data_IF_620693880869
#
_entry.id   IF_620693880869
#
_cell.length_a   1.000
_cell.length_b   1.000
_cell.length_c   1.000
_cell.angle_alpha   90.00
_cell.angle_beta   90.00
_cell.angle_gamma   90.00
#
_symmetry.space_group_name_H-M   'P 1'
#
loop_
_entity.id
_entity.type
_entity.pdbx_description
1 polymer ?
#
# COMPACT_ATOMS: atom_id res chain seq x y z
N UNK A 1 7.30 -15.49 4.41
CA UNK A 1 5.61 -15.62 3.72
C UNK A 1 5.87 -15.01 2.36
N UNK A 2 5.63 -15.04 0.76
CA UNK A 2 6.33 -14.48 -0.60
C UNK A 2 4.63 -13.41 -0.27
N UNK A 3 4.53 -11.93 -0.04
CA UNK A 3 4.41 -11.12 -0.65
C UNK A 3 4.76 -9.21 0.35
N UNK A 4 3.76 -9.14 0.40
CA UNK A 4 4.14 -7.51 0.74
C UNK A 4 3.37 -6.57 1.75
N UNK A 5 4.10 -6.04 2.51
CA UNK A 5 3.31 -5.44 3.98
C UNK A 5 3.42 -3.91 3.71
N UNK A 6 2.39 -3.58 3.71
CA UNK A 6 2.07 -2.31 2.61
C UNK A 6 1.41 -1.37 3.72
N UNK A 7 1.76 -0.42 4.15
CA UNK A 7 1.42 0.89 5.46
C UNK A 7 1.29 2.07 4.45
N UNK A 8 0.07 3.13 4.93
CA UNK A 8 0.10 4.21 4.22
C UNK A 8 0.21 5.29 5.70
N UNK A 9 0.90 6.63 5.38
CA UNK A 9 1.51 7.28 6.84
C UNK A 9 1.13 8.68 6.10
N UNK A 10 0.86 9.96 7.11
CA UNK A 10 0.79 10.98 6.15
C UNK A 10 2.10 11.81 6.65
N UNK A 11 2.47 12.03 5.30
CA UNK A 11 3.87 13.07 5.53
C UNK A 11 3.60 13.91 6.09
N UNK A 12 3.13 14.83 6.41
CA UNK A 12 3.56 16.09 7.44
C UNK A 12 3.29 16.19 9.01
N UNK A 13 3.27 14.95 9.49
CA UNK A 13 3.29 14.46 10.77
C UNK A 13 4.56 13.80 11.50
N UNK A 14 5.43 14.45 12.50
CA UNK A 14 6.61 13.67 12.70
C UNK A 14 5.98 12.92 13.73
N UNK A 15 5.09 12.30 13.86
CA UNK A 15 4.62 10.76 14.63
C UNK A 15 4.07 9.87 13.43
N UNK A 16 4.08 9.95 12.26
CA UNK A 16 3.55 9.43 11.28
C UNK A 16 2.08 8.41 11.39
N UNK A 17 0.81 9.59 11.44
CA UNK A 17 -0.37 8.83 11.95
C UNK A 17 -0.74 8.04 10.78
N UNK A 18 -0.50 7.05 10.69
CA UNK A 18 -0.96 5.73 10.18
C UNK A 18 -2.66 5.52 9.62
N UNK A 19 -2.32 5.81 8.81
CA UNK A 19 -4.10 6.05 7.39
C UNK A 19 -4.74 4.40 7.14
N UNK A 20 -3.56 3.62 6.55
CA UNK A 20 -3.81 1.79 6.69
C UNK A 20 -2.84 1.60 6.69
N UNK A 21 -2.88 -0.22 6.91
CA UNK A 21 -2.26 -1.23 6.73
C UNK A 21 -2.83 -2.16 6.16
N UNK A 22 -2.11 -3.28 5.96
CA UNK A 22 -2.57 -4.54 5.06
C UNK A 22 -1.61 -5.20 4.74
N UNK A 23 -1.99 -6.60 4.46
CA UNK A 23 -0.90 -7.36 3.92
C UNK A 23 -1.54 -8.47 2.28
N UNK A 24 -0.70 -8.04 1.45
CA UNK A 24 -0.66 -8.70 0.12
C UNK A 24 -0.14 -9.66 -0.56
N UNK A 25 -0.39 -10.83 -1.08
CA UNK A 25 0.26 -11.21 -1.96
C UNK A 25 0.81 -10.84 -3.08
N UNK A 26 1.64 -11.63 -3.38
CA UNK A 26 2.46 -11.30 -4.78
C UNK A 26 1.63 -10.09 -5.86
N UNK A 27 1.83 -9.19 -6.49
CA UNK A 27 1.15 -8.55 -7.27
C UNK A 27 0.52 -7.12 -6.52
N UNK A 28 0.48 -6.91 -5.42
CA UNK A 28 -0.05 -6.23 -4.50
C UNK A 28 0.17 -5.31 -4.16
N UNK A 29 1.83 -4.99 -5.02
CA UNK A 29 2.50 -3.46 -5.02
C UNK A 29 2.15 -3.17 -6.57
N UNK A 30 1.36 -3.35 -7.46
CA UNK A 30 1.23 -3.36 -8.71
C UNK A 30 0.51 -1.53 -8.92
N UNK A 31 -0.39 -1.59 -7.46
CA UNK A 31 -1.85 -0.64 -7.71
C UNK A 31 -0.52 1.05 -7.11
N UNK A 32 0.11 0.93 -6.23
CA UNK A 32 1.55 2.30 -6.18
C UNK A 32 2.25 2.49 -7.30
N UNK A 33 2.51 1.56 -8.03
CA UNK A 33 3.23 1.55 -10.09
C UNK A 33 2.48 2.49 -10.99
N UNK A 34 0.95 1.84 -10.95
CA UNK A 34 -0.19 2.32 -11.97
C UNK A 34 -0.61 3.48 -11.49
N UNK A 35 -0.02 4.06 -10.00
CA UNK A 35 -0.31 5.74 -9.47
C UNK A 35 0.88 6.46 -10.41
N UNK A 36 2.25 5.60 -10.34
CA UNK A 36 3.04 6.44 -10.89
C UNK A 36 2.83 6.55 -12.23
N UNK A 37 2.63 5.60 -12.95
CA UNK A 37 2.47 5.20 -14.59
C UNK A 37 0.79 6.47 -15.13
N UNK A 38 0.14 6.91 -14.24
CA UNK A 38 -0.77 7.75 -14.41
C UNK A 38 -0.13 9.01 -13.63
N UNK A 39 0.88 9.50 -13.45
CA UNK A 39 1.35 10.87 -12.89
C UNK A 39 1.12 11.33 -11.83
N UNK A 40 0.26 10.07 -10.70
CA UNK A 40 -0.69 10.35 -9.70
C UNK A 40 0.54 10.20 -8.22
N UNK A 41 0.96 9.30 -8.31
CA UNK A 41 2.28 9.25 -7.50
C UNK A 41 3.41 9.54 -7.93
N UNK A 42 4.70 9.25 -6.86
CA UNK A 42 6.46 9.44 -7.22
C UNK A 42 6.63 8.37 -6.78
N UNK A 43 7.72 7.48 -7.28
CA UNK A 43 8.32 6.49 -6.71
C UNK A 43 10.16 7.07 -6.20
N UNK A 44 9.84 7.45 -4.55
CA UNK A 44 11.27 7.90 -3.71
C UNK A 44 12.33 7.13 -3.70
N UNK A 45 11.88 5.65 -3.16
CA UNK A 45 12.89 4.47 -3.01
C UNK A 45 12.53 3.63 -3.87
N UNK A 46 13.59 2.85 -4.19
CA UNK A 46 13.23 1.31 -5.17
C UNK A 46 14.38 0.80 -5.03
N UNK A 47 15.70 1.39 -3.93
CA UNK A 47 16.72 0.11 -3.96
C UNK A 47 17.23 -0.48 -3.15
N UNK A 48 15.99 -0.87 -2.74
CA UNK A 48 15.83 -2.32 -1.18
C UNK A 48 14.80 -1.37 -0.67
N UNK A 49 14.49 -2.28 0.16
CA UNK A 49 13.14 -2.06 1.11
C UNK A 49 12.91 -0.77 1.77
N UNK A 50 11.78 0.11 2.18
CA UNK A 50 10.76 -0.45 1.60
C UNK A 50 10.79 0.33 0.09
N UNK A 51 10.24 -0.02 -0.81
CA UNK A 51 9.91 0.50 -2.04
C UNK A 51 8.61 1.80 -1.31
N UNK A 52 9.39 3.34 -1.65
CA UNK A 52 8.36 4.25 -0.86
C UNK A 52 7.88 5.22 -2.45
N UNK A 53 6.72 5.10 -2.20
CA UNK A 53 6.04 5.96 -3.35
C UNK A 53 5.05 7.23 -2.15
N UNK A 54 5.24 8.82 -3.03
CA UNK A 54 4.75 9.80 -2.29
C UNK A 54 3.33 9.83 -3.40
N UNK A 55 2.35 10.15 -3.03
CA UNK A 55 1.20 10.72 -3.82
C UNK A 55 0.09 11.42 -2.59
N UNK A 56 -0.66 12.39 -3.51
CA UNK A 56 -1.57 13.18 -3.01
C UNK A 56 -2.67 12.44 -2.16
N UNK A 57 -3.32 12.50 -1.11
CA UNK A 57 -4.32 12.03 -0.23
C UNK A 57 -5.53 12.01 -1.52
N UNK A 58 -6.25 12.57 -2.12
CA UNK A 58 -6.92 12.73 -3.63
C UNK A 58 -6.78 11.41 -4.24
N UNK A 59 -5.71 10.93 -4.20
CA UNK A 59 -5.30 9.83 -5.22
C UNK A 59 -5.18 8.60 -4.65
N UNK A 60 -4.96 8.58 -3.39
CA UNK A 60 -5.30 7.43 -2.07
C UNK A 60 -6.50 6.69 -1.55
N UNK A 61 -6.82 8.09 -0.76
CA UNK A 61 -7.71 7.55 -0.51
C UNK A 61 -9.44 6.58 -1.09
N UNK A 62 -9.74 7.58 -2.10
CA UNK A 62 -11.08 6.86 -2.98
C UNK A 62 -10.40 4.91 -3.27
N UNK A 63 -8.81 4.97 -3.04
CA UNK A 63 -8.86 3.65 -3.73
C UNK A 63 -8.42 2.69 -2.83
N UNK A 64 -8.49 3.25 -1.71
CA UNK A 64 -8.79 2.29 -0.62
C UNK A 64 -9.46 2.52 0.37
N UNK A 65 -10.53 3.40 0.61
CA UNK A 65 -11.82 3.56 1.49
C UNK A 65 -12.43 2.43 1.43
N UNK A 66 -13.04 1.49 0.38
CA UNK A 66 -13.37 0.10 0.54
C UNK A 66 -12.61 -1.30 0.87
N UNK A 67 -11.56 -0.77 1.41
CA UNK A 67 -10.52 -2.42 1.39
C UNK A 67 -8.93 -1.39 0.72
N UNK A 68 -8.71 -3.10 0.93
CA UNK A 68 -7.12 -3.40 0.11
C UNK A 68 -7.52 -3.25 -1.52
N UNK A 69 -6.88 -2.25 -2.29
CA UNK A 69 -7.08 -2.80 -4.05
C UNK A 69 -6.70 -3.83 -4.58
N UNK A 70 -7.77 -4.12 -5.26
CA UNK A 70 -7.97 -5.92 -5.72
C UNK A 70 -6.79 -6.48 -6.74
N UNK A 71 -5.87 -6.90 -6.64
CA UNK A 71 -4.83 -7.44 -7.85
C UNK A 71 -4.90 -8.62 -8.29
N UNK A 72 -4.31 -9.27 -9.26
CA UNK A 72 -4.23 -10.32 -9.87
C UNK A 72 -2.93 -11.05 -9.43
N UNK A 73 -2.78 -12.14 -8.42
CA UNK A 73 -1.76 -12.42 -7.86
C UNK A 73 -1.62 -13.80 -8.57
N UNK A 74 -0.15 -14.89 -8.63
CA UNK A 74 -0.17 -16.31 -8.62
C UNK A 74 -0.67 -16.95 -7.23
N UNK A 75 -0.59 -18.08 -7.60
CA UNK A 75 -0.54 -18.83 -6.30
C UNK A 75 0.32 -19.45 -6.13
N UNK A 76 0.95 -18.99 -4.72
CA UNK A 76 2.40 -19.53 -4.16
C UNK A 76 2.01 -21.16 -3.11
N UNK A 77 3.29 -21.59 -3.51
CA UNK A 77 3.32 -23.19 -2.87
C UNK A 77 4.73 -22.99 -2.44
N UNK A 78 4.65 -22.70 -0.85
CA UNK A 78 5.80 -23.10 -0.16
C UNK A 78 6.31 -24.12 0.33
N UNK A 79 7.50 -24.47 1.04
CA UNK A 79 7.62 -25.49 1.80
C UNK A 79 7.18 -26.02 2.95
N UNK A 80 6.31 -25.08 3.56
CA UNK A 80 5.51 -25.13 4.35
C UNK A 80 4.33 -24.63 4.62
N UNK A 81 3.95 -24.03 3.65
CA UNK A 81 2.75 -23.14 3.01
C UNK A 81 2.33 -23.23 2.06
N UNK A 82 0.47 -23.27 1.44
CA UNK A 82 -0.05 -22.77 -0.18
C UNK A 82 -0.96 -21.65 0.07
N UNK A 83 -0.70 -20.70 -0.55
CA UNK A 83 -1.31 -19.19 -0.53
C UNK A 83 -2.05 -18.75 -1.91
N UNK A 84 -3.56 -18.58 -1.79
CA UNK A 84 -4.03 -18.53 -3.17
C UNK A 84 -3.46 -16.95 -3.57
N UNK A 85 -3.97 -16.95 -4.90
CA UNK A 85 -3.38 -15.88 -5.76
C UNK A 85 -4.39 -14.75 -5.15
N UNK A 86 -4.32 -13.28 -5.24
CA UNK A 86 -4.77 -12.23 -5.00
C UNK A 86 -5.63 -11.73 -3.73
N UNK A 87 -4.85 -12.50 -2.89
CA UNK A 87 -5.40 -12.28 -1.64
C UNK A 87 -4.82 -11.10 -0.96
N UNK A 88 -5.44 -10.43 -0.07
CA UNK A 88 -5.50 -8.99 0.81
C UNK A 88 -5.56 -9.64 2.19
N UNK A 89 -5.35 -9.48 3.27
CA UNK A 89 -5.70 -9.48 4.97
C UNK A 89 -5.19 -8.63 5.27
N UNK A 90 -5.75 -9.06 6.68
CA UNK A 90 -5.24 -7.88 7.93
C UNK A 90 -5.21 -6.33 7.46
N UNK A 91 -6.20 -5.98 6.58
CA UNK A 91 -6.55 -4.25 6.46
C UNK A 91 -7.08 -3.88 7.44
N UNK A 92 -6.25 -2.47 7.81
CA UNK A 92 -6.49 -1.88 8.56
C UNK A 92 -7.07 -0.03 8.24
N UNK A 93 -8.05 0.30 8.58
CA UNK A 93 -8.25 1.96 8.00
C UNK A 93 -8.63 2.58 9.19
N UNK A 94 -7.98 3.57 9.24
CA UNK A 94 -7.64 4.53 10.59
C UNK A 94 -9.03 5.93 9.87
N UNK A 95 -10.30 5.22 9.68
CA UNK A 95 -11.40 6.39 8.66
C UNK A 95 -11.20 7.88 9.43
N UNK A 96 -10.70 7.92 10.97
CA UNK A 96 -11.39 9.32 11.24
C UNK A 96 -9.39 9.84 10.76
N UNK A 97 -8.78 10.10 10.72
CA UNK A 97 -7.29 10.12 10.29
C UNK A 97 -7.65 10.13 8.40
N UNK A 98 -7.98 9.44 7.62
CA UNK A 98 -8.16 9.34 6.45
C UNK A 98 -9.41 10.04 6.15
N UNK A 99 -10.19 10.83 7.02
CA UNK A 99 -11.11 11.89 6.65
C UNK A 99 -10.83 13.43 7.05
N UNK A 100 -9.52 12.82 7.87
CA UNK A 100 -8.72 14.60 7.73
C UNK A 100 -7.73 14.75 7.25
N UNK A 101 -7.00 13.23 5.91
CA UNK A 101 -6.39 14.39 5.50
C UNK A 101 -6.72 15.23 4.31
N UNK A 102 -5.74 16.39 4.18
CA UNK A 102 -6.30 17.30 2.82
C UNK A 102 -6.12 16.17 1.62
N UNK A 103 -7.31 16.39 0.26
CA UNK A 103 -7.17 15.90 -0.95
C UNK A 103 -5.21 16.70 -1.20
N UNK A 104 -4.87 17.46 -0.91
CA UNK A 104 -3.70 17.95 -1.23
C UNK A 104 -2.49 17.47 -0.58
N UNK A 105 -2.73 16.80 0.53
CA UNK A 105 -1.53 16.37 1.27
C UNK A 105 -0.65 15.57 0.83
N UNK A 106 0.45 15.19 0.81
CA UNK A 106 1.09 14.23 0.48
C UNK A 106 1.06 13.14 2.02
N UNK A 107 0.65 12.04 1.17
CA UNK A 107 1.11 10.53 1.97
C UNK A 107 2.25 9.73 1.43
N UNK A 108 2.63 8.83 2.48
CA UNK A 108 3.90 8.14 1.76
C UNK A 108 2.98 6.68 2.12
N UNK A 109 3.39 6.08 1.03
CA UNK A 109 2.81 4.41 0.62
C UNK A 109 4.76 3.50 0.62
N UNK A 110 4.54 2.89 1.61
CA UNK A 110 5.71 2.43 1.85
C UNK A 110 5.06 0.62 1.34
N UNK A 111 6.21 -0.15 0.85
CA UNK A 111 5.47 -1.28 0.17
C UNK A 111 6.82 -2.40 0.76
N UNK A 112 6.79 -3.27 1.59
CA UNK A 112 7.89 -3.86 2.67
C UNK A 112 7.55 -5.28 2.13
N UNK A 113 8.73 -5.93 1.70
CA UNK A 113 8.76 -7.63 1.90
C UNK A 113 8.89 -8.03 2.51
N UNK A 114 7.62 -9.61 2.81
CA UNK A 114 7.64 -10.69 3.31
C UNK A 114 8.68 -11.72 3.52
N UNK A 115 9.36 -11.74 2.51
CA UNK A 115 10.38 -12.37 2.25
C UNK A 115 11.40 -13.24 3.24
#
# INVERSE_FOLDING_TARGET
MLGWWITINRASDPRETKVASWEASLGGDDWPNHLVECGQASQVQFNGYPNRYEARAANVIPVIEHGPPPHAGPMVIGDDYVSDGGWSRDFTLNADVASRCSPDEVLIIDVWDQS
#
